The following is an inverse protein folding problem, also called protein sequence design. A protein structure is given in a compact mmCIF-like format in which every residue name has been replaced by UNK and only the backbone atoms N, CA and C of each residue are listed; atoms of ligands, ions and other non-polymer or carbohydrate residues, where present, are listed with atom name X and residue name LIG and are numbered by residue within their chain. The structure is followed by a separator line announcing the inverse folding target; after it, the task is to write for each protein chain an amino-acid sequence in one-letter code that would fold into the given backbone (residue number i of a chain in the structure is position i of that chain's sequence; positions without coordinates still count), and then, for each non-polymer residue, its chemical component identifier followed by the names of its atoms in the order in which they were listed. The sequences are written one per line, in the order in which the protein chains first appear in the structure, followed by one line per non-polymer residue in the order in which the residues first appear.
data_IF_450429435007
#
_entry.id   IF_450429435007
#
_cell.length_a   1.000
_cell.length_b   1.000
_cell.length_c   1.000
_cell.angle_alpha   90.00
_cell.angle_beta   90.00
_cell.angle_gamma   90.00
#
_symmetry.space_group_name_H-M   'P 1'
#
loop_
_entity.id
_entity.type
_entity.pdbx_description
1 polymer ?
#
# COMPACT_ATOMS: atom_id res chain seq x y z
N UNK A 1 -4.09 -3.71 -13.86
CA UNK A 1 -3.22 -3.18 -14.95
C UNK A 1 -3.13 -1.45 -14.58
N UNK A 2 -4.36 -0.58 -14.08
CA UNK A 2 -3.58 0.66 -14.53
C UNK A 2 -2.93 0.65 -12.80
N UNK A 3 -3.56 0.33 -11.57
CA UNK A 3 -2.60 0.51 -10.54
C UNK A 3 -1.08 -0.13 -10.75
N UNK A 4 -0.87 -0.51 -11.83
CA UNK A 4 0.35 -0.97 -12.16
C UNK A 4 1.27 0.09 -12.50
N UNK A 5 0.51 0.92 -14.06
CA UNK A 5 0.82 1.77 -14.64
C UNK A 5 1.12 3.19 -13.59
N UNK A 6 0.18 3.05 -12.98
CA UNK A 6 0.40 4.54 -11.92
C UNK A 6 1.39 4.36 -10.83
N UNK A 7 1.77 2.57 -10.29
CA UNK A 7 3.07 2.51 -9.68
C UNK A 7 4.47 2.87 -10.34
N UNK A 8 4.28 2.63 -11.46
CA UNK A 8 5.36 2.93 -12.79
C UNK A 8 6.15 1.45 -12.75
N UNK A 9 5.39 0.33 -12.66
CA UNK A 9 5.32 -1.21 -12.44
C UNK A 9 5.55 -1.62 -14.20
N UNK A 10 4.40 -1.25 -14.66
CA UNK A 10 4.54 -1.35 -16.28
C UNK A 10 4.02 -0.09 -16.90
N UNK A 11 4.70 -0.01 -18.13
CA UNK A 11 4.67 1.13 -19.29
C UNK A 11 3.96 1.07 -19.91
N UNK A 12 3.18 2.40 -20.97
CA UNK A 12 2.35 2.35 -21.46
C UNK A 12 2.26 2.97 -23.06
N UNK A 13 1.34 2.68 -23.72
CA UNK A 13 2.25 2.99 -25.35
C UNK A 13 2.02 4.33 -25.44
N UNK A 14 0.90 4.80 -24.96
CA UNK A 14 0.35 6.57 -25.34
C UNK A 14 -0.14 7.16 -24.36
N UNK A 15 -0.17 8.43 -24.62
CA UNK A 15 -0.62 9.42 -23.37
C UNK A 15 0.43 9.72 -21.99
N UNK A 16 -0.29 10.61 -21.20
CA UNK A 16 0.63 11.08 -20.11
C UNK A 16 0.23 10.27 -18.83
N UNK A 17 1.26 9.85 -17.97
CA UNK A 17 0.91 9.58 -16.80
C UNK A 17 1.78 10.62 -15.77
N UNK A 18 1.45 11.31 -14.98
CA UNK A 18 1.99 12.08 -14.02
C UNK A 18 0.99 11.89 -12.80
N UNK A 19 2.09 11.35 -11.70
CA UNK A 19 1.69 11.07 -10.27
C UNK A 19 2.98 11.78 -9.00
N UNK A 20 1.95 12.60 -8.29
CA UNK A 20 3.09 12.93 -7.00
C UNK A 20 4.03 14.26 -8.16
N UNK A 21 3.46 14.83 -9.72
CA UNK A 21 3.98 15.78 -10.08
C UNK A 21 5.52 14.74 -10.78
N UNK A 22 5.38 14.30 -10.85
CA UNK A 22 6.58 12.86 -11.78
C UNK A 22 5.55 11.99 -12.95
N UNK A 23 6.16 12.50 -14.52
CA UNK A 23 5.58 12.37 -16.00
C UNK A 23 6.49 10.93 -15.57
N UNK A 24 5.36 9.96 -15.46
CA UNK A 24 6.32 8.15 -15.90
C UNK A 24 6.58 8.12 -16.80
N UNK A 25 5.97 8.60 -17.79
CA UNK A 25 6.08 8.30 -19.46
C UNK A 25 8.11 8.93 -19.85
N UNK A 26 8.22 9.57 -19.44
CA UNK A 26 10.14 10.07 -19.84
C UNK A 26 10.83 9.41 -18.45
N UNK A 27 10.28 8.69 -17.35
CA UNK A 27 10.87 8.09 -16.73
C UNK A 27 12.00 6.54 -17.29
N UNK A 28 13.17 6.66 -17.16
CA UNK A 28 13.97 5.19 -17.28
C UNK A 28 13.93 4.54 -16.40
N UNK A 29 14.42 2.98 -16.80
CA UNK A 29 14.01 1.81 -15.47
C UNK A 29 14.53 2.41 -14.16
N UNK A 30 16.02 2.84 -13.80
CA UNK A 30 16.19 3.42 -12.79
C UNK A 30 15.50 4.01 -12.08
N UNK A 31 15.10 4.84 -12.78
CA UNK A 31 14.19 6.78 -12.18
C UNK A 31 12.95 5.88 -11.66
N UNK A 32 12.23 5.38 -12.09
CA UNK A 32 11.24 4.29 -12.17
C UNK A 32 11.06 3.33 -10.43
N UNK A 33 12.46 2.95 -10.54
CA UNK A 33 12.64 2.22 -9.31
C UNK A 33 12.84 3.23 -8.05
N UNK A 34 13.32 4.26 -8.35
CA UNK A 34 13.73 5.14 -7.45
C UNK A 34 12.40 5.98 -6.98
N UNK A 35 11.35 5.84 -8.43
CA UNK A 35 9.79 6.45 -8.16
C UNK A 35 9.36 5.84 -6.72
N UNK A 36 9.13 4.52 -7.17
CA UNK A 36 8.44 3.90 -6.62
C UNK A 36 8.85 3.59 -5.12
N UNK A 37 9.80 3.48 -4.65
CA UNK A 37 10.98 3.36 -3.46
C UNK A 37 10.45 4.93 -2.62
N UNK A 38 11.02 5.81 -3.09
CA UNK A 38 10.28 6.96 -2.57
C UNK A 38 8.93 7.36 -2.42
N UNK A 39 8.15 7.20 -3.14
CA UNK A 39 6.61 7.66 -3.52
C UNK A 39 5.33 7.35 -3.37
N UNK A 40 5.37 5.22 -3.84
CA UNK A 40 4.28 4.40 -4.10
C UNK A 40 4.46 3.81 -2.50
N UNK A 41 3.60 3.41 -2.15
CA UNK A 41 2.99 2.43 -1.10
C UNK A 41 2.55 1.39 -1.61
N UNK A 42 2.18 0.16 -1.49
CA UNK A 42 1.92 -0.80 -2.33
C UNK A 42 1.14 -1.91 -0.94
N UNK A 43 -0.62 -2.04 -1.82
CA UNK A 43 -1.49 -2.92 -0.69
C UNK A 43 -2.10 -4.06 -1.49
N UNK A 44 -1.94 -5.10 -1.18
CA UNK A 44 -2.04 -6.31 -2.49
C UNK A 44 -2.83 -7.29 -1.47
N UNK A 45 -4.05 -7.73 -2.14
CA UNK A 45 -4.94 -8.79 -1.86
C UNK A 45 -4.55 -10.17 -0.87
N UNK A 46 -3.32 -10.74 -1.18
CA UNK A 46 -2.56 -11.75 -0.82
C UNK A 46 -1.85 -11.36 0.08
N UNK A 47 -1.52 -9.83 0.30
CA UNK A 47 -0.65 -9.62 1.51
C UNK A 47 0.73 -9.36 0.68
N UNK A 48 1.45 -10.30 0.32
CA UNK A 48 2.90 -10.37 -0.48
C UNK A 48 3.75 -10.22 0.76
N UNK A 49 3.24 -10.60 2.18
CA UNK A 49 4.51 -10.79 2.55
C UNK A 49 5.90 -11.78 2.31
N UNK A 50 6.91 -11.34 2.72
CA UNK A 50 8.01 -12.26 2.44
C UNK A 50 8.05 -13.00 3.28
N UNK A 51 7.51 -15.06 3.05
CA UNK A 51 7.30 -16.11 4.46
C UNK A 51 8.87 -16.04 5.30
N UNK A 52 9.57 -15.89 4.65
CA UNK A 52 11.25 -15.98 5.04
C UNK A 52 11.65 -14.94 6.03
N UNK A 53 10.81 -13.85 6.08
CA UNK A 53 11.41 -12.54 7.43
C UNK A 53 10.02 -12.27 8.21
N UNK A 54 9.70 -11.90 9.45
CA UNK A 54 9.41 -11.43 10.48
C UNK A 54 8.35 -10.45 9.67
N UNK A 55 7.45 -10.27 11.04
CA UNK A 55 6.62 -8.90 10.71
C UNK A 55 7.28 -7.78 10.79
N UNK A 56 7.94 -7.84 11.55
CA UNK A 56 9.20 -6.27 11.57
C UNK A 56 10.17 -6.49 10.23
N UNK A 57 10.92 -7.20 10.13
CA UNK A 57 11.54 -7.31 8.95
C UNK A 57 11.26 -7.17 7.26
N UNK A 58 10.07 -7.69 7.23
CA UNK A 58 8.88 -7.12 6.45
C UNK A 58 9.36 -5.84 6.20
N UNK A 59 8.40 -5.01 7.68
CA UNK A 59 8.13 -3.56 7.30
C UNK A 59 9.55 -2.82 7.27
N UNK A 60 10.34 -3.49 8.07
CA UNK A 60 11.75 -2.47 8.00
C UNK A 60 12.48 -2.62 6.33
N UNK A 61 12.01 -3.79 5.67
CA UNK A 61 12.31 -4.28 4.28
C UNK A 61 12.14 -3.07 3.53
N UNK A 62 11.01 -2.44 3.48
CA UNK A 62 10.76 -1.26 2.86
C UNK A 62 11.33 0.41 2.94
N UNK A 63 12.14 0.07 3.81
CA UNK A 63 12.78 1.40 4.15
C UNK A 63 14.29 0.91 4.04
N UNK A 64 14.74 -0.13 3.08
CA UNK A 64 16.18 -0.17 2.86
C UNK A 64 16.92 0.24 1.85
N UNK A 65 15.75 0.53 0.35
CA UNK A 65 16.29 1.66 -0.42
C UNK A 65 16.45 3.29 -0.08
N UNK A 66 15.76 3.75 0.97
CA UNK A 66 15.85 4.96 1.61
C UNK A 66 17.17 5.21 2.56
N UNK A 67 18.39 5.23 2.16
CA UNK A 67 19.55 5.57 2.75
C UNK A 67 19.96 5.71 4.29
N UNK A 68 19.11 5.02 5.02
CA UNK A 68 18.68 5.18 6.76
C UNK A 68 19.28 4.08 7.42
N UNK A 69 20.09 4.25 8.65
CA UNK A 69 20.70 3.37 9.77
C UNK A 69 19.65 2.07 9.79
N UNK A 70 20.23 0.84 9.80
CA UNK A 70 19.78 0.10 10.28
C UNK A 70 18.35 -0.14 11.60
N UNK A 71 19.02 0.70 12.69
CA UNK A 71 18.79 0.67 14.03
C UNK A 71 17.47 1.76 13.30
N UNK A 72 17.56 3.09 12.92
CA UNK A 72 16.50 3.49 12.32
C UNK A 72 15.51 3.16 11.53
N UNK A 73 15.46 2.60 10.66
CA UNK A 73 14.83 1.19 10.10
C UNK A 73 14.03 0.72 10.90
N UNK A 74 14.68 -0.28 11.76
CA UNK A 74 13.77 -1.20 13.06
C UNK A 74 13.15 -0.26 14.05
N UNK A 75 13.15 1.15 14.18
CA UNK A 75 12.44 1.81 15.57
C UNK A 75 11.59 2.64 14.50
N UNK A 76 11.68 2.70 13.20
CA UNK A 76 10.14 3.23 12.65
C UNK A 76 9.80 2.19 11.67
N UNK A 77 9.88 0.92 11.63
CA UNK A 77 9.19 -0.05 11.32
C UNK A 77 8.34 -0.76 12.65
N UNK A 78 9.33 -1.04 14.11
CA UNK A 78 8.49 -1.27 15.08
C UNK A 78 7.14 0.18 15.85
N UNK A 79 7.22 1.11 15.27
CA UNK A 79 6.59 2.15 15.29
C UNK A 79 5.60 2.17 14.67
N UNK A 80 5.61 1.69 13.11
CA UNK A 80 4.79 1.53 12.51
C UNK A 80 3.84 0.33 12.54
N UNK A 81 4.59 -1.01 13.25
CA UNK A 81 3.70 -1.98 13.83
C UNK A 81 2.65 -1.64 14.81
N UNK A 82 3.37 -0.68 15.83
CA UNK A 82 2.27 -0.11 16.90
C UNK A 82 1.50 0.64 16.41
N UNK A 83 1.36 1.58 15.63
CA UNK A 83 0.57 2.12 14.68
C UNK A 83 -0.33 1.30 14.12
N UNK A 84 0.07 0.42 13.90
CA UNK A 84 -1.52 -0.65 13.07
C UNK A 84 -2.29 -1.86 14.55
N UNK A 85 -1.34 -1.28 15.70
CA UNK A 85 -1.84 -2.34 16.98
C UNK A 85 -1.49 -3.62 17.06
N UNK A 86 -0.38 -3.76 15.89
CA UNK A 86 0.07 -5.49 16.26
C UNK A 86 1.84 -5.69 16.67
N UNK A 87 2.18 -4.88 17.31
CA UNK A 87 3.71 -4.43 17.76
C UNK A 87 4.31 -5.74 18.18
N UNK A 88 3.25 -6.57 18.98
CA UNK A 88 3.49 -7.43 19.94
C UNK A 88 3.71 -8.90 18.99
N UNK A 89 3.22 -8.91 17.97
CA UNK A 89 3.89 -9.76 17.02
C UNK A 89 5.18 -9.58 15.62
N UNK A 90 5.90 -8.28 16.18
CA UNK A 90 7.05 -7.86 15.49
C UNK A 90 7.81 -9.13 14.94
N UNK A 91 8.04 -10.28 15.94
CA UNK A 91 8.76 -11.34 15.84
C UNK A 91 8.14 -12.60 15.32
N UNK A 92 7.00 -12.29 14.46
CA UNK A 92 6.44 -13.55 14.23
C UNK A 92 6.73 -13.37 12.50
N UNK A 93 6.40 -14.81 12.11
CA UNK A 93 6.58 -14.70 10.78
C UNK A 93 5.10 -14.95 9.88
N UNK A 94 4.96 -14.40 8.28
CA UNK A 94 3.56 -14.59 8.40
C UNK A 94 2.62 -16.07 8.50
N UNK A 95 3.50 -16.97 8.54
CA UNK A 95 2.38 -18.25 8.64
C UNK A 95 1.96 -18.62 10.00
N UNK A 96 2.68 -17.36 10.89
CA UNK A 96 1.87 -17.53 12.61
C UNK A 96 0.90 -16.03 12.85
N UNK A 97 0.33 -15.66 11.80
CA UNK A 97 -0.14 -14.38 11.53
C UNK A 97 -1.90 -14.88 11.21
N UNK A 98 -2.63 -14.91 11.29
CA UNK A 98 -4.15 -14.78 10.78
C UNK A 98 -4.04 -13.59 9.46
N UNK A 99 -4.83 -13.88 8.93
CA UNK A 99 -5.24 -13.16 7.51
C UNK A 99 -5.36 -11.58 7.98
N UNK A 100 -6.22 -10.94 8.97
CA UNK A 100 -6.07 -10.08 9.69
C UNK A 100 -4.40 -9.06 9.82
N UNK A 101 -4.19 -10.14 10.82
CA UNK A 101 -2.74 -9.67 11.23
C UNK A 101 -1.75 -9.33 9.85
N UNK A 102 -1.73 -10.70 8.87
CA UNK A 102 -1.23 -10.10 7.55
C UNK A 102 -1.12 -8.94 6.93
N UNK A 103 -2.59 -8.53 6.81
CA UNK A 103 -2.87 -7.61 5.95
C UNK A 103 -2.75 -6.35 6.90
N UNK A 104 -2.63 -6.09 7.94
CA UNK A 104 -1.73 -4.88 9.00
C UNK A 104 -0.44 -4.94 8.57
N UNK A 105 0.60 -5.47 8.27
CA UNK A 105 1.41 -5.84 8.23
C UNK A 105 2.01 -5.81 6.95
N UNK A 106 0.82 -5.15 5.93
CA UNK A 106 1.15 -5.03 4.73
C UNK A 106 1.20 -3.97 4.48
N UNK A 107 -0.22 -3.28 5.08
CA UNK A 107 -0.21 -1.93 5.27
C UNK A 107 0.49 -0.95 6.25
N UNK A 108 1.38 -1.69 7.35
CA UNK A 108 2.47 -1.15 8.13
C UNK A 108 3.67 -0.53 6.99
N UNK A 109 3.93 -2.20 6.21
CA UNK A 109 5.13 -1.79 5.05
C UNK A 109 4.66 -0.66 3.68
N UNK A 110 3.78 -0.51 4.00
CA UNK A 110 3.11 0.56 2.67
C UNK A 110 3.74 1.99 3.00
N UNK A 111 3.49 2.01 4.35
CA UNK A 111 3.51 3.44 4.77
C UNK A 111 4.52 3.84 5.71
N UNK A 112 5.08 2.97 5.97
CA UNK A 112 6.27 3.26 6.96
C UNK A 112 7.56 4.16 6.26
N UNK A 113 7.39 4.58 4.90
CA UNK A 113 8.18 4.99 4.06
C UNK A 113 7.33 6.17 4.23
N UNK A 114 6.10 6.50 4.99
CA UNK A 114 4.90 7.75 4.59
C UNK A 114 5.48 8.26 3.09
N UNK A 115 4.56 7.34 1.69
CA UNK A 115 4.75 7.81 0.67
C UNK A 115 3.18 8.66 0.36
N UNK A 116 3.12 9.29 0.23
CA UNK A 116 2.60 10.36 -1.04
C UNK A 116 1.39 9.44 -1.70
N UNK A 117 1.42 8.40 -2.11
CA UNK A 117 0.51 7.55 -2.64
C UNK A 117 1.04 6.32 -2.20
N UNK A 118 -0.95 5.25 -1.51
CA UNK A 118 -0.50 4.20 -1.59
C UNK A 118 -1.54 3.28 -2.80
N UNK A 119 -1.17 2.70 -3.04
CA UNK A 119 -1.96 1.88 -4.59
C UNK A 119 -2.60 0.41 -3.96
N UNK A 120 -3.98 0.19 -3.52
CA UNK A 120 -4.14 -0.83 -2.60
C UNK A 120 -5.06 -1.74 -3.94
N UNK A 121 -5.05 -3.34 -4.34
CA UNK A 121 -5.20 -3.62 -5.02
C UNK A 121 -6.24 -4.83 -4.28
N UNK A 122 -7.42 -5.12 -4.08
CA UNK A 122 -8.36 -5.36 -3.15
C UNK A 122 -8.14 -5.64 -1.95
N UNK A 123 -7.86 -4.60 -1.18
CA UNK A 123 -6.98 -5.07 0.42
C UNK A 123 -7.65 -5.68 1.42
N UNK A 124 -8.93 -6.57 1.11
CA UNK A 124 -9.64 -6.66 1.74
C UNK A 124 -10.44 -8.06 1.57
N UNK A 125 -10.09 -8.23 0.19
CA UNK A 125 -10.53 -9.54 -0.28
C UNK A 125 -9.90 -10.94 -0.01
N UNK A 126 -9.35 -11.01 0.84
CA UNK A 126 -9.10 -11.99 1.28
C UNK A 126 -9.51 -12.30 2.81
N UNK A 127 -10.29 -11.78 3.64
CA UNK A 127 -10.70 -11.30 4.76
C UNK A 127 -11.99 -11.46 4.96
N UNK A 128 -12.30 -12.08 5.99
CA UNK A 128 -13.83 -12.16 6.08
C UNK A 128 -13.95 -10.73 6.96
N UNK A 129 -15.56 -10.39 6.80
CA UNK A 129 -15.89 -9.02 7.16
C UNK A 129 -16.19 -8.15 8.11
N UNK A 130 -15.19 -8.78 9.84
CA UNK A 130 -15.24 -8.51 10.35
C UNK A 130 -13.54 -7.74 10.60
N UNK A 131 -12.87 -8.72 9.83
CA UNK A 131 -11.52 -8.03 9.43
C UNK A 131 -11.04 -7.17 8.77
N UNK A 132 -11.94 -7.75 7.62
CA UNK A 132 -12.11 -6.12 6.64
C UNK A 132 -12.31 -5.04 7.29
N UNK A 133 -13.49 -4.74 7.90
CA UNK A 133 -13.88 -3.49 8.44
C UNK A 133 -12.55 -3.00 9.47
N UNK A 134 -12.15 -4.05 10.28
CA UNK A 134 -10.84 -3.13 11.02
C UNK A 134 -9.57 -2.70 10.32
N UNK A 135 -9.48 -3.58 9.42
CA UNK A 135 -7.93 -3.24 8.20
C UNK A 135 -8.83 -1.74 7.68
N UNK A 136 -9.94 -1.94 7.25
CA UNK A 136 -10.35 -0.20 7.02
C UNK A 136 -10.29 0.96 7.49
N UNK A 137 -10.78 0.73 8.90
CA UNK A 137 -10.34 1.59 9.68
C UNK A 137 -9.03 1.97 10.02
N UNK A 138 -8.13 1.48 10.55
CA UNK A 138 -7.03 1.07 10.41
C UNK A 138 -6.07 2.13 9.08
N UNK A 139 -6.47 1.46 8.16
CA UNK A 139 -5.51 2.32 7.04
C UNK A 139 -6.42 3.69 6.51
N UNK A 140 -7.88 4.01 7.20
CA UNK A 140 -8.51 5.43 6.87
C UNK A 140 -7.58 6.45 8.33
N UNK A 141 -7.44 5.86 9.28
CA UNK A 141 -6.49 6.25 10.70
C UNK A 141 -5.21 6.65 10.00
N UNK A 142 -4.67 5.61 9.59
CA UNK A 142 -3.48 6.21 9.31
C UNK A 142 -3.29 6.96 7.83
N UNK A 143 -3.54 7.06 6.64
CA UNK A 143 -4.23 8.12 5.95
C UNK A 143 -4.56 9.20 6.19
N UNK A 144 -5.37 9.59 6.76
CA UNK A 144 -5.71 10.93 8.00
C UNK A 144 -4.46 11.71 8.24
N UNK A 145 -4.04 10.43 9.23
CA UNK A 145 -2.32 10.97 9.67
C UNK A 145 -1.48 11.46 9.27
N UNK A 146 -1.17 10.81 8.20
CA UNK A 146 -0.33 10.73 7.10
C UNK A 146 0.04 11.57 6.29
N UNK A 147 -1.45 11.71 5.60
CA UNK A 147 -1.94 12.54 4.20
C UNK A 147 -1.76 12.38 3.00
N UNK A 148 -1.57 11.07 3.30
CA UNK A 148 -1.59 10.13 1.70
C UNK A 148 -2.77 10.52 1.16
N UNK A 149 -2.63 10.23 -0.17
CA UNK A 149 -3.33 9.64 -0.60
C UNK A 149 -3.86 7.99 -1.29
N UNK A 150 -4.83 7.55 -0.85
CA UNK A 150 -4.77 6.02 -1.21
C UNK A 150 -6.29 6.00 -2.68
N UNK A 151 -5.81 5.05 -3.31
CA UNK A 151 -5.90 4.68 -4.68
C UNK A 151 -6.33 3.20 -4.76
N UNK A 152 -7.78 2.73 -4.65
CA UNK A 152 -7.93 1.49 -4.11
C UNK A 152 -8.49 0.91 -5.65
N UNK A 153 -8.63 -0.28 -6.04
CA UNK A 153 -8.89 -1.11 -6.91
C UNK A 153 -9.98 -2.17 -6.02
N UNK A 154 -11.09 -2.30 -6.12
CA UNK A 154 -11.89 -3.28 -5.71
C UNK A 154 -13.37 -3.43 -6.40
N UNK A 155 -13.98 -4.17 -5.72
CA UNK A 155 -15.92 -4.57 -6.23
C UNK A 155 -16.31 -4.65 -4.60
N UNK A 156 -15.45 -4.56 -3.86
CA UNK A 156 -16.35 -5.17 -2.50
C UNK A 156 -17.12 -3.04 -2.25
N UNK A 157 -18.70 -3.52 -1.25
CA UNK A 157 -18.77 -2.50 -1.59
C UNK A 157 -18.80 -1.82 0.13
N UNK A 158 -17.92 -2.58 0.95
CA UNK A 158 -17.40 -1.82 2.10
C UNK A 158 -16.48 -1.03 1.61
N UNK A 159 -15.63 -1.28 0.93
CA UNK A 159 -14.35 -0.40 0.63
C UNK A 159 -14.79 0.83 0.11
N UNK A 160 -15.67 0.59 -1.22
CA UNK A 160 -16.77 1.76 -1.72
C UNK A 160 -16.84 2.74 -0.55
N UNK A 161 -17.64 2.26 0.69
CA UNK A 161 -18.14 2.85 2.12
C UNK A 161 -17.33 4.06 2.31
N UNK A 162 -15.89 3.45 2.31
CA UNK A 162 -15.09 4.68 2.93
C UNK A 162 -14.27 5.20 1.66
N UNK A 163 -14.40 5.31 0.61
CA UNK A 163 -13.63 5.95 -0.02
C UNK A 163 -14.50 7.55 -0.35
N UNK A 164 -14.01 8.35 -0.49
CA UNK A 164 -14.49 10.01 -0.53
C UNK A 164 -14.71 10.02 -2.15
N UNK A 165 -14.23 9.43 -3.01
CA UNK A 165 -14.56 9.46 -4.39
C UNK A 165 -14.54 8.11 -5.19
N UNK A 166 -15.57 7.88 -5.48
CA UNK A 166 -15.48 7.09 -6.87
C UNK A 166 -15.14 6.61 -8.14
N UNK A 167 -14.61 6.30 -9.12
CA UNK A 167 -14.71 5.81 -10.27
C UNK A 167 -15.42 4.44 -10.63
N UNK A 168 -16.22 4.68 -11.71
CA UNK A 168 -16.17 3.13 -12.78
C UNK A 168 -15.36 3.01 -13.84
N UNK A 169 -14.83 1.56 -13.80
CA UNK A 169 -14.31 1.59 -15.01
C UNK A 169 -14.56 0.25 -15.69
N UNK A 170 -15.24 0.79 -16.98
CA UNK A 170 -15.45 -0.06 -17.95
C UNK A 170 -14.75 -0.49 -19.16
N UNK A 171 -14.90 -1.58 -19.62
CA UNK A 171 -13.70 -1.82 -20.78
C UNK A 171 -12.67 -1.02 -21.09
N UNK A 172 -11.97 -0.87 -20.14
CA UNK A 172 -10.82 0.34 -19.94
C UNK A 172 -10.85 1.45 -20.53
N UNK A 173 -11.84 2.21 -19.89
CA UNK A 173 -12.31 3.67 -19.85
C UNK A 173 -12.73 3.70 -18.28
N UNK A 174 -12.34 5.10 -17.90
CA UNK A 174 -13.13 4.88 -16.32
C UNK A 174 -13.80 6.52 -16.66
N UNK A 175 -15.26 5.96 -16.28
CA UNK A 175 -16.30 6.86 -16.22
C UNK A 175 -16.39 7.69 -14.87
N UNK A 176 -16.49 8.72 -14.83
CA UNK A 176 -16.43 9.40 -13.58
C UNK A 176 -18.23 9.45 -12.96
N UNK A 177 -18.20 8.69 -11.89
CA UNK A 177 -19.32 8.28 -11.45
C UNK A 177 -19.90 9.57 -10.92
N UNK A 178 -20.77 9.91 -11.47
CA UNK A 178 -21.89 11.39 -10.68
C UNK A 178 -21.72 11.20 -8.95
N UNK A 179 -21.43 11.61 -8.22
CA UNK A 179 -21.62 11.55 -6.71
C UNK A 179 -23.24 11.91 -6.31
#
# INVERSE_FOLDING_TARGET
TLLNILGGIEVFDSGKVEVSGADLGILSRGQRTAFRASTIGFIFQFFNLLPTLTALENVSAALEPLDKAAVERREQAMDMLDAVGIAHLAGNFPAQMSGGEQQRVSIARAMVKQPPVILADEPTGALDHKNATQVLECLTRLQQQIGTTVIVATHDPIVISYATETWEMCDGAIEVGRS
#
